data_IF_358266423953
#
_entry.id   IF_358266423953
#
_cell.length_a   1.000
_cell.length_b   1.000
_cell.length_c   1.000
_cell.angle_alpha   90.00
_cell.angle_beta   90.00
_cell.angle_gamma   90.00
#
_symmetry.space_group_name_H-M   'P 1'
#
loop_
_entity.id
_entity.type
_entity.pdbx_description
1 polymer ?
#
# COMPACT_ATOMS: atom_id res chain seq x y z
N UNK A 1 -1.85 10.57 -9.05
CA UNK A 1 -1.42 11.82 -8.62
C UNK A 1 -1.11 11.41 -7.15
N UNK A 2 -0.46 12.50 -6.83
CA UNK A 2 0.15 13.04 -5.43
C UNK A 2 0.19 14.68 -5.82
N UNK A 3 -0.67 14.87 -4.81
CA UNK A 3 -0.52 16.45 -5.06
C UNK A 3 0.38 17.16 -4.12
N UNK A 4 0.61 18.32 -4.36
CA UNK A 4 1.02 19.48 -3.39
C UNK A 4 0.50 19.52 -2.21
N UNK A 5 1.14 19.85 -0.83
CA UNK A 5 0.52 20.35 0.44
C UNK A 5 -0.34 21.34 -0.23
N UNK A 6 -2.30 21.05 -0.07
CA UNK A 6 -2.57 22.02 0.09
C UNK A 6 -2.65 23.40 1.31
N UNK A 7 -3.43 24.35 1.53
CA UNK A 7 -3.32 25.51 2.58
C UNK A 7 -3.35 24.72 4.20
N UNK A 8 -3.41 23.61 4.54
CA UNK A 8 -3.07 22.82 5.73
C UNK A 8 -2.37 22.08 5.89
N UNK A 9 -1.50 21.77 4.58
CA UNK A 9 -0.23 21.26 4.71
C UNK A 9 -0.69 19.23 4.54
N UNK A 10 -1.80 19.29 4.20
CA UNK A 10 -2.37 18.06 3.65
C UNK A 10 -1.91 17.44 1.76
N UNK A 11 -1.61 16.74 1.88
CA UNK A 11 -0.96 15.43 0.67
C UNK A 11 -1.69 15.07 0.22
N UNK A 12 -2.27 14.54 -0.60
CA UNK A 12 -3.37 14.14 -1.34
C UNK A 12 -3.14 12.77 -1.93
N UNK A 13 -2.85 11.22 -1.74
CA UNK A 13 -1.74 10.55 -2.84
C UNK A 13 -3.37 9.94 -3.18
N UNK A 14 -3.61 10.03 -4.60
CA UNK A 14 -4.58 9.00 -5.26
C UNK A 14 -4.20 8.46 -6.59
N UNK A 15 -3.43 7.04 -6.49
CA UNK A 15 -3.01 6.07 -7.44
C UNK A 15 -3.98 5.87 -8.73
N UNK A 16 -3.66 6.13 -9.77
CA UNK A 16 -4.82 5.81 -10.81
C UNK A 16 -3.99 4.35 -11.57
N UNK A 17 -2.87 4.17 -11.10
CA UNK A 17 -2.00 3.25 -11.88
C UNK A 17 -1.69 2.30 -10.96
N UNK A 18 -1.95 0.76 -11.30
CA UNK A 18 -1.23 0.02 -10.43
C UNK A 18 0.37 -0.39 -10.81
N UNK A 19 1.47 -0.63 -10.34
CA UNK A 19 2.61 -1.25 -9.92
C UNK A 19 3.25 -2.39 -9.65
N UNK A 20 3.94 -3.32 -10.47
CA UNK A 20 4.11 -4.70 -9.95
C UNK A 20 4.57 -4.45 -8.91
N UNK A 21 4.84 -5.09 -7.74
CA UNK A 21 5.89 -5.24 -6.28
C UNK A 21 6.79 -6.08 -6.47
N UNK A 22 7.86 -5.94 -5.88
CA UNK A 22 8.84 -6.53 -5.86
C UNK A 22 8.37 -8.36 -4.96
N UNK A 23 7.77 -8.34 -4.99
CA UNK A 23 6.61 -9.68 -4.54
C UNK A 23 5.32 -10.07 -5.42
N UNK A 24 5.78 -9.34 -6.93
CA UNK A 24 4.80 -10.28 -7.77
C UNK A 24 3.71 -9.80 -7.93
N UNK A 25 3.02 -9.01 -7.10
CA UNK A 25 1.54 -8.58 -7.12
C UNK A 25 1.07 -6.95 -7.40
N UNK A 26 0.23 -7.07 -8.03
CA UNK A 26 -0.65 -5.96 -8.35
C UNK A 26 -0.63 -5.03 -6.74
N UNK A 27 0.07 -3.96 -6.96
CA UNK A 27 -0.29 -2.93 -5.99
C UNK A 27 -0.50 -1.63 -6.20
N UNK A 28 -1.60 -0.53 -5.72
CA UNK A 28 -1.59 0.78 -5.94
C UNK A 28 -0.61 1.60 -4.80
N UNK A 29 0.11 2.14 -5.16
CA UNK A 29 1.18 3.00 -3.66
C UNK A 29 -0.19 3.89 -3.43
N UNK A 30 0.29 3.91 -2.02
CA UNK A 30 -0.40 4.45 -0.86
C UNK A 30 0.49 5.56 -0.22
N UNK A 31 0.50 5.63 0.88
CA UNK A 31 1.37 6.83 1.60
C UNK A 31 2.69 6.24 2.52
N UNK A 32 3.66 7.17 1.66
CA UNK A 32 5.02 6.62 2.10
C UNK A 32 6.02 8.37 2.55
N UNK A 33 7.07 8.14 2.81
CA UNK A 33 8.31 8.96 3.04
C UNK A 33 8.43 9.73 1.92
N UNK A 34 8.59 9.05 0.58
CA UNK A 34 8.77 9.27 -0.67
C UNK A 34 7.65 10.10 -0.83
N UNK A 35 6.13 10.26 -1.25
CA UNK A 35 5.31 10.83 -1.72
C UNK A 35 4.61 11.76 -0.52
N UNK A 36 4.80 11.53 0.92
CA UNK A 36 3.86 12.85 1.46
C UNK A 36 4.13 12.94 2.65
N UNK A 37 5.63 12.90 2.81
CA UNK A 37 6.72 13.21 4.19
C UNK A 37 6.55 12.12 5.61
N UNK A 38 5.63 11.36 5.16
CA UNK A 38 5.05 10.05 6.18
C UNK A 38 6.57 9.44 6.98
N UNK A 39 6.41 9.35 8.35
CA UNK A 39 8.16 9.37 8.99
C UNK A 39 7.68 7.65 9.35
N UNK A 40 6.35 8.01 10.10
CA UNK A 40 6.38 6.43 11.07
C UNK A 40 4.87 5.18 10.64
N UNK A 41 4.49 6.03 9.07
CA UNK A 41 3.62 4.89 8.55
C UNK A 41 3.64 4.80 6.93
N UNK A 42 3.62 3.50 6.30
CA UNK A 42 3.64 2.75 5.08
C UNK A 42 2.42 2.18 5.04
N UNK A 43 1.48 2.46 3.87
CA UNK A 43 0.66 2.10 3.64
C UNK A 43 0.38 1.83 1.83
N UNK A 44 0.12 0.73 1.63
CA UNK A 44 0.33 0.18 0.21
C UNK A 44 -1.18 -0.44 0.52
N UNK A 45 -2.34 -0.22 -1.11
CA UNK A 45 -3.54 -1.13 -1.15
C UNK A 45 -2.64 -2.16 -2.52
N UNK A 46 -3.08 -3.12 -2.15
CA UNK A 46 -2.80 -4.70 -2.55
C UNK A 46 -4.14 -5.07 -3.49
N UNK A 47 -3.94 -5.19 -4.59
CA UNK A 47 -5.11 -6.44 -5.25
C UNK A 47 -4.48 -7.82 -5.68
N UNK A 48 -4.97 -8.44 -5.08
CA UNK A 48 -4.90 -9.77 -5.23
C UNK A 48 -5.97 -10.58 -6.40
N UNK A 49 -5.92 -11.13 -7.58
CA UNK A 49 -7.11 -11.52 -7.97
C UNK A 49 -7.53 -13.26 -7.86
N UNK A 50 -8.19 -13.83 -7.94
CA UNK A 50 -8.70 -14.92 -7.33
C UNK A 50 -7.72 -16.15 -7.79
N UNK A 51 -7.31 -16.79 -7.16
CA UNK A 51 -5.75 -17.99 -7.32
C UNK A 51 -4.83 -17.48 -7.02
N UNK A 52 -4.83 -15.75 -6.77
CA UNK A 52 -3.18 -15.56 -6.32
C UNK A 52 -3.25 -15.53 -5.02
N UNK A 53 -1.80 -15.88 -4.42
CA UNK A 53 -1.18 -15.76 -3.43
C UNK A 53 0.33 -14.91 -3.27
N UNK A 54 0.20 -14.01 -1.80
CA UNK A 54 1.32 -13.59 -1.75
C UNK A 54 2.56 -14.45 -1.27
N UNK A 55 3.70 -14.21 -1.70
CA UNK A 55 5.10 -14.45 -1.26
C UNK A 55 4.84 -14.28 0.07
N UNK A 56 5.57 -14.80 1.20
CA UNK A 56 5.37 -14.72 2.42
C UNK A 56 7.04 -13.65 2.74
N UNK A 57 6.52 -12.97 3.53
CA UNK A 57 7.05 -11.68 4.01
C UNK A 57 7.55 -11.29 5.44
N UNK A 58 8.65 -10.62 5.75
CA UNK A 58 8.70 -10.01 7.28
C UNK A 58 9.02 -8.83 6.96
N UNK A 59 8.37 -7.48 8.35
CA UNK A 59 8.70 -6.73 8.11
C UNK A 59 10.00 -5.93 9.50
N UNK A 60 11.05 -5.81 9.31
CA UNK A 60 11.76 -6.14 10.39
C UNK A 60 11.64 -4.78 10.79
N UNK A 61 11.30 -4.46 12.55
CA UNK A 61 11.39 -3.43 13.24
C UNK A 61 10.12 -2.72 12.93
N UNK A 62 9.21 -3.11 12.65
CA UNK A 62 7.88 -2.20 12.20
C UNK A 62 7.24 -3.43 12.42
N UNK A 63 5.44 -2.97 13.05
CA UNK A 63 4.29 -3.70 13.16
C UNK A 63 3.57 -3.43 11.50
N UNK A 64 3.04 -4.53 11.55
CA UNK A 64 2.09 -4.20 9.88
C UNK A 64 0.83 -4.82 10.41
N UNK A 65 -0.09 -4.35 9.86
CA UNK A 65 -1.59 -4.77 9.90
C UNK A 65 -2.19 -4.77 8.44
N UNK A 66 -3.04 -6.03 8.08
CA UNK A 66 -3.69 -6.03 6.64
C UNK A 66 -5.12 -5.50 6.81
N UNK A 67 -5.42 -4.93 6.24
CA UNK A 67 -7.04 -4.32 5.95
C UNK A 67 -7.83 -4.71 5.16
N UNK A 68 -8.78 -5.63 5.26
CA UNK A 68 -9.35 -6.30 3.71
C UNK A 68 -10.87 -5.29 3.30
N UNK A 69 -10.22 -4.58 2.42
CA UNK A 69 -11.47 -3.74 1.92
C UNK A 69 -12.55 -4.61 1.26
N UNK A 70 -12.09 -5.85 0.67
CA UNK A 70 -12.90 -6.23 -0.69
C UNK A 70 -12.54 -7.82 -0.78
N UNK A 71 -13.77 -8.89 -0.67
CA UNK A 71 -13.63 -10.48 -1.09
C UNK A 71 -13.62 -11.42 0.02
N UNK A 72 -12.53 -12.26 -0.17
CA UNK A 72 -12.33 -13.11 1.13
C UNK A 72 -11.13 -13.96 1.05
N UNK A 73 -10.11 -13.97 2.40
CA UNK A 73 -9.12 -14.59 2.42
C UNK A 73 -9.13 -14.94 3.21
N UNK A 74 -8.01 -16.63 3.19
CA UNK A 74 -7.25 -17.79 4.10
C UNK A 74 -6.00 -17.45 4.81
N UNK A 75 -6.05 -16.70 5.47
CA UNK A 75 -4.94 -16.73 6.65
C UNK A 75 -4.63 -18.57 6.95
N UNK A 76 -3.45 -18.69 6.89
CA UNK A 76 -3.16 -20.17 7.84
C UNK A 76 -1.75 -19.39 8.07
#
# INVERSE_FOLDING_TARGET
MIGSPGGGGIITVRPSTSIVSKQRLGQLVGISGANSGAKDLSLNRVVIRPGGSAAAQRHLGSESAIYLLQGTVRTR
#
